data_IF_323659744409
#
_entry.id   IF_323659744409
#
_cell.length_a   1.000
_cell.length_b   1.000
_cell.length_c   1.000
_cell.angle_alpha   90.00
_cell.angle_beta   90.00
_cell.angle_gamma   90.00
#
_symmetry.space_group_name_H-M   'P 1'
#
loop_
_entity.id
_entity.type
_entity.pdbx_description
1 polymer ?
#
# COMPACT_ATOMS: atom_id res chain seq x y z
N UNK A 1 13.30 -0.33 -13.13
CA UNK A 1 13.22 -0.99 -11.92
C UNK A 1 13.06 0.75 -11.47
N UNK A 2 11.58 -0.01 -10.96
CA UNK A 2 10.82 1.51 -10.94
C UNK A 2 10.61 1.75 -9.29
N UNK A 3 10.90 3.15 -9.13
CA UNK A 3 11.02 3.79 -7.57
C UNK A 3 9.86 3.82 -6.95
N UNK A 4 9.59 4.00 -5.60
CA UNK A 4 8.25 5.21 -5.03
C UNK A 4 8.40 6.04 -5.39
N UNK A 5 7.14 6.36 -5.74
CA UNK A 5 6.72 8.12 -5.95
C UNK A 5 6.54 8.99 -4.58
N UNK A 6 6.95 10.38 -4.34
CA UNK A 6 7.13 10.78 -3.59
C UNK A 6 5.53 11.07 -2.40
N UNK A 7 4.41 10.37 -3.13
CA UNK A 7 3.29 10.17 -2.54
C UNK A 7 3.28 9.14 -1.78
N UNK A 8 4.29 8.34 -2.29
CA UNK A 8 4.07 6.67 -1.31
C UNK A 8 4.84 6.94 -0.42
N UNK A 9 5.97 7.39 -0.66
CA UNK A 9 6.97 7.74 0.26
C UNK A 9 6.37 8.36 1.74
N UNK A 10 5.19 9.19 1.43
CA UNK A 10 4.78 10.20 2.54
C UNK A 10 3.56 9.66 3.08
N UNK A 11 2.79 8.44 1.84
CA UNK A 11 1.97 7.43 2.97
C UNK A 11 2.40 6.26 4.03
N UNK A 12 4.01 6.10 3.46
CA UNK A 12 4.58 5.51 4.44
C UNK A 12 5.71 6.11 5.26
N UNK A 13 5.49 6.85 6.00
CA UNK A 13 5.83 8.00 6.90
C UNK A 13 5.25 7.44 8.03
N UNK A 14 5.92 6.80 9.37
CA UNK A 14 5.67 6.23 10.78
C UNK A 14 5.36 4.83 10.28
N UNK A 15 5.39 3.74 8.85
CA UNK A 15 5.61 2.99 8.85
C UNK A 15 6.71 1.85 9.43
N UNK A 16 6.92 0.96 10.09
CA UNK A 16 7.95 0.22 10.46
C UNK A 16 8.86 0.33 9.58
N UNK A 17 10.16 0.68 9.89
CA UNK A 17 11.00 0.37 8.77
C UNK A 17 11.55 -0.41 8.09
N UNK A 18 11.45 -2.04 9.05
CA UNK A 18 11.67 -3.39 8.15
C UNK A 18 11.04 -3.58 6.83
N UNK A 19 9.45 -3.01 7.12
CA UNK A 19 8.37 -3.29 6.47
C UNK A 19 8.99 -2.29 5.16
N UNK A 20 9.17 -0.93 5.06
CA UNK A 20 9.27 0.53 4.38
C UNK A 20 10.28 -0.33 3.13
N UNK A 21 11.51 -1.08 3.95
CA UNK A 21 12.63 -1.80 2.91
C UNK A 21 12.00 -2.45 2.29
N UNK A 22 11.17 -3.57 2.83
CA UNK A 22 10.47 -4.58 2.10
C UNK A 22 9.55 -4.00 1.06
N UNK A 23 8.83 -3.05 0.85
CA UNK A 23 7.96 -2.05 -0.05
C UNK A 23 9.02 -1.86 -1.28
N UNK A 24 9.89 -0.85 -0.26
CA UNK A 24 10.72 -0.55 -1.36
C UNK A 24 11.48 -1.70 -2.56
N UNK A 25 12.10 -2.61 -1.83
CA UNK A 25 12.68 -3.80 -2.90
C UNK A 25 11.35 -4.16 -3.74
N UNK A 26 10.38 -4.77 -3.12
CA UNK A 26 9.01 -4.85 -4.02
C UNK A 26 8.63 -4.21 -5.54
N UNK A 27 8.41 -2.66 -4.91
CA UNK A 27 8.21 -1.64 -6.24
C UNK A 27 8.92 -2.22 -7.03
N UNK A 28 10.53 -2.78 -6.73
CA UNK A 28 11.52 -2.62 -7.78
C UNK A 28 11.13 -3.78 -9.12
N UNK A 29 10.28 -4.75 -8.25
CA UNK A 29 9.92 -6.09 -9.34
C UNK A 29 8.65 -5.81 -10.03
N UNK A 30 7.52 -5.16 -9.09
CA UNK A 30 6.23 -5.35 -9.73
C UNK A 30 5.58 -3.66 -9.45
N UNK A 31 5.31 -3.21 -10.72
CA UNK A 31 4.39 -1.84 -10.58
C UNK A 31 3.40 -1.81 -9.63
N UNK A 32 3.57 -0.86 -8.90
CA UNK A 32 2.31 -0.51 -7.42
C UNK A 32 2.60 0.61 -6.79
N UNK A 33 1.47 1.03 -6.19
CA UNK A 33 1.48 2.18 -5.24
C UNK A 33 1.09 1.91 -3.29
N UNK A 34 1.61 2.71 -3.09
CA UNK A 34 1.03 2.46 -1.81
C UNK A 34 0.00 3.47 -1.26
N UNK A 35 -1.53 2.82 -0.95
CA UNK A 35 -2.89 3.65 -1.30
C UNK A 35 -2.94 4.03 0.33
N UNK A 36 -2.27 3.15 1.67
CA UNK A 36 -2.78 3.51 2.72
C UNK A 36 -1.67 2.93 3.70
N UNK A 37 -0.74 3.42 4.29
CA UNK A 37 0.42 3.40 5.54
C UNK A 37 -0.04 3.10 6.66
N UNK A 38 0.13 4.04 7.83
CA UNK A 38 -0.12 4.12 9.34
C UNK A 38 -1.69 4.97 8.92
N UNK A 39 -2.78 4.50 9.63
CA UNK A 39 -4.18 4.57 10.02
C UNK A 39 -3.95 5.54 11.36
N UNK A 40 -5.16 6.12 11.12
CA UNK A 40 -5.60 7.16 12.19
C UNK A 40 -6.38 6.01 13.35
N UNK A 41 -6.86 6.38 14.67
CA UNK A 41 -7.60 5.69 15.50
C UNK A 41 -9.21 6.13 15.36
N UNK A 42 -9.30 7.16 14.56
CA UNK A 42 -10.51 7.20 13.93
C UNK A 42 -11.21 7.16 12.88
N UNK A 43 -10.11 6.43 11.90
CA UNK A 43 -10.33 5.83 10.84
C UNK A 43 -10.94 4.63 10.93
N UNK A 44 -10.04 4.17 12.18
CA UNK A 44 -9.99 2.44 12.16
C UNK A 44 -11.96 2.38 12.87
N UNK A 45 -12.03 3.53 14.21
CA UNK A 45 -13.36 3.56 14.30
C UNK A 45 -14.46 3.48 13.71
N UNK A 46 -14.11 4.37 12.41
CA UNK A 46 -14.85 4.76 11.41
C UNK A 46 -15.51 3.20 10.33
N UNK A 47 -14.50 2.28 10.30
CA UNK A 47 -14.15 0.85 9.25
C UNK A 47 -15.22 -0.16 10.68
N UNK A 48 -14.64 0.07 12.22
CA UNK A 48 -15.39 -0.89 12.69
C UNK A 48 -17.23 -0.37 12.77
N UNK A 49 -17.30 0.72 12.79
CA UNK A 49 -18.70 1.38 12.99
C UNK A 49 -19.48 0.46 11.63
N UNK A 50 -18.55 1.03 10.37
CA UNK A 50 -19.34 0.28 9.10
C UNK A 50 -19.68 -0.87 8.77
N UNK A 51 -18.86 -1.66 9.87
CA UNK A 51 -18.51 -3.23 9.66
C UNK A 51 -17.40 -3.36 8.55
N UNK A 52 -16.33 -2.61 8.09
CA UNK A 52 -15.71 -3.14 6.98
C UNK A 52 -14.02 -3.33 7.98
N UNK A 53 -14.15 -3.51 8.88
CA UNK A 53 -13.37 -3.99 10.00
C UNK A 53 -14.20 -4.90 11.48
N UNK A 54 -13.76 -6.01 12.05
CA UNK A 54 -14.19 -6.36 13.59
C UNK A 54 -13.48 -6.01 14.39
N UNK A 55 -12.55 -5.19 14.49
CA UNK A 55 -11.70 -4.90 15.32
C UNK A 55 -11.17 -3.74 15.49
N UNK A 56 -10.79 -3.29 16.82
CA UNK A 56 -9.97 -1.67 16.96
C UNK A 56 -8.48 -2.39 16.76
N UNK A 57 -8.03 -3.45 16.52
CA UNK A 57 -6.76 -3.53 16.65
C UNK A 57 -6.04 -3.96 15.41
N UNK A 58 -5.94 -3.23 14.84
CA UNK A 58 -5.35 -3.15 13.10
C UNK A 58 -3.96 -2.57 13.31
N UNK A 59 -3.25 -3.36 12.75
CA UNK A 59 -1.44 -3.27 11.51
C UNK A 59 -1.23 -1.97 11.86
N UNK A 60 -2.23 -1.36 10.86
CA UNK A 60 -2.02 -0.19 10.44
C UNK A 60 -2.02 0.91 11.71
N UNK A 61 -2.20 0.58 13.03
CA UNK A 61 -2.20 2.11 13.69
C UNK A 61 -0.95 1.76 14.75
N UNK A 62 -0.11 1.19 13.99
CA UNK A 62 1.22 1.12 14.41
C UNK A 62 2.34 0.51 13.29
N UNK A 63 2.01 1.06 12.22
CA UNK A 63 2.95 0.85 11.39
C UNK A 63 3.20 -0.34 10.76
N UNK A 64 2.31 -1.49 11.08
CA UNK A 64 2.90 -2.52 10.72
C UNK A 64 2.23 -3.51 9.27
N UNK A 65 1.28 -2.54 8.65
CA UNK A 65 0.57 -2.75 7.49
C UNK A 65 0.99 -1.54 6.70
N UNK A 66 0.58 -2.23 5.47
CA UNK A 66 0.35 -1.01 3.94
C UNK A 66 -0.61 -1.42 3.28
N UNK A 67 -1.31 -1.15 2.47
CA UNK A 67 -2.25 -1.43 1.45
C UNK A 67 -1.45 -0.54 0.06
N UNK A 68 -1.68 -1.81 -0.84
CA UNK A 68 -0.67 -1.30 -2.01
C UNK A 68 -2.10 -1.73 -3.40
N UNK A 69 -2.23 -0.89 -4.43
CA UNK A 69 -2.87 -1.22 -5.73
C UNK A 69 -1.91 -1.44 -6.80
N UNK A 70 -1.97 -2.24 -7.89
CA UNK A 70 -1.10 -2.18 -9.29
C UNK A 70 -1.37 -0.85 -9.71
N UNK A 71 -0.85 -0.31 -10.64
CA UNK A 71 -0.96 0.63 -11.28
C UNK A 71 0.09 0.75 -12.76
N UNK A 72 -0.69 1.51 -13.58
CA UNK A 72 0.04 0.95 -14.83
C UNK A 72 0.33 2.54 -15.00
N UNK A 73 0.96 3.01 -15.06
CA UNK A 73 1.57 4.42 -15.26
C UNK A 73 1.74 4.60 -16.94
N UNK A 74 1.47 5.31 -17.84
CA UNK A 74 1.43 5.66 -19.33
C UNK A 74 2.35 6.41 -19.13
N UNK A 75 3.40 6.94 -18.28
CA UNK A 75 5.01 7.48 -18.42
C UNK A 75 4.81 9.02 -17.62
N UNK A 76 3.62 9.27 -17.50
CA UNK A 76 3.88 10.99 -16.58
C UNK A 76 4.17 11.03 -15.56
N UNK A 77 3.89 9.55 -14.92
CA UNK A 77 4.56 9.32 -13.43
C UNK A 77 3.37 9.95 -12.49
N UNK A 78 2.67 10.31 -12.79
CA UNK A 78 0.93 10.94 -12.16
C UNK A 78 0.75 9.19 -11.95
N UNK A 79 -0.50 9.72 -10.35
CA UNK A 79 -1.06 8.32 -10.34
C UNK A 79 -2.69 8.69 -10.56
N UNK A 80 -2.90 7.98 -11.60
CA UNK A 80 -4.63 8.12 -11.89
C UNK A 80 -5.51 6.98 -11.63
N UNK A 81 -7.03 7.44 -11.71
CA UNK A 81 -7.89 6.31 -11.42
C UNK A 81 -8.15 5.43 -12.59
N UNK A 82 -7.74 5.92 -14.24
CA UNK A 82 -7.74 5.03 -14.86
C UNK A 82 -6.71 4.08 -15.07
N UNK A 83 -5.66 4.10 -14.30
CA UNK A 83 -4.64 3.39 -14.48
C UNK A 83 -4.57 2.24 -13.46
N UNK A 84 -5.33 2.24 -12.11
CA UNK A 84 -4.99 1.20 -11.32
C UNK A 84 -5.81 -0.01 -11.75
N UNK A 85 -5.23 -1.23 -11.39
CA UNK A 85 -6.08 -2.41 -11.78
C UNK A 85 -6.09 -2.69 -10.32
N UNK A 86 -7.30 -3.64 -10.75
CA UNK A 86 -7.78 -4.53 -9.07
C UNK A 86 -7.64 -6.07 -9.48
N UNK A 87 -7.35 -6.40 -10.60
CA UNK A 87 -7.48 -7.57 -11.24
C UNK A 87 -6.37 -8.76 -10.05
N UNK A 88 -7.28 -9.77 -9.62
CA UNK A 88 -6.73 -10.72 -8.86
C UNK A 88 -5.28 -11.36 -8.73
N UNK A 89 -4.94 -11.56 -10.00
CA UNK A 89 -3.63 -12.43 -10.96
C UNK A 89 -2.97 -10.96 -10.59
N UNK A 90 -3.08 -9.75 -10.38
CA UNK A 90 -1.74 -9.12 -10.36
C UNK A 90 -1.50 -8.83 -9.11
N UNK A 91 -2.22 -9.30 -7.84
CA UNK A 91 -2.09 -9.16 -6.68
C UNK A 91 -1.43 -10.29 -6.50
N UNK A 92 -1.58 -11.44 -7.33
CA UNK A 92 -0.66 -12.44 -6.69
C UNK A 92 1.24 -12.19 -7.02
N UNK A 93 0.91 -11.52 -7.96
CA UNK A 93 2.64 -11.01 -7.99
C UNK A 93 3.12 -9.85 -7.40
N UNK A 94 2.40 -8.60 -7.05
CA UNK A 94 2.70 -7.84 -5.39
C UNK A 94 2.82 -8.87 -4.35
N UNK A 95 2.50 -9.44 -4.13
CA UNK A 95 2.49 -10.74 -3.06
C UNK A 95 3.42 -11.43 -2.98
N UNK A 96 3.89 -12.03 -4.37
CA UNK A 96 5.35 -12.59 -3.99
C UNK A 96 6.59 -11.78 -4.54
N UNK A 97 6.41 -10.38 -4.76
CA UNK A 97 7.60 -9.57 -4.42
C UNK A 97 7.50 -8.90 -3.10
N UNK A 98 6.41 -8.78 -2.22
CA UNK A 98 5.99 -8.59 -0.78
C UNK A 98 6.85 -9.98 0.26
N UNK A 99 7.32 -10.98 -0.29
CA UNK A 99 7.52 -12.04 0.50
C UNK A 99 9.01 -12.37 0.03
N UNK A 100 9.69 -11.74 -0.96
CA UNK A 100 11.24 -12.40 -1.30
C UNK A 100 12.08 -11.47 -0.91
#
# INVERSE_FOLDING_TARGET
MAALLPRDRARLAGVHRDLVRVVERARQQVPFIVTEGVRSRERQARLVAIGASRTMNSRHLTGHAVDLAYWLDDGDGAVEQGEIRWDWPLYEQIGAAMKA
#
